data_IF_209453658640
#
_entry.id   IF_209453658640
#
_cell.length_a   1.000
_cell.length_b   1.000
_cell.length_c   1.000
_cell.angle_alpha   90.00
_cell.angle_beta   90.00
_cell.angle_gamma   90.00
#
_symmetry.space_group_name_H-M   'P 1'
#
loop_
_entity.id
_entity.type
_entity.pdbx_description
1 polymer ?
#
# COMPACT_ATOMS: atom_id res chain seq x y z
N UNK A 1 -24.31 -7.18 3.74
CA UNK A 1 -23.40 -6.71 3.28
C UNK A 1 -23.71 -5.20 3.54
N UNK A 2 -22.97 -4.31 3.95
CA UNK A 2 -22.50 -3.28 4.70
C UNK A 2 -22.07 -2.41 3.28
N UNK A 3 -22.57 -1.54 3.41
CA UNK A 3 -22.76 -0.27 2.18
C UNK A 3 -21.30 0.32 2.79
N UNK A 4 -20.12 0.56 2.08
CA UNK A 4 -18.59 1.60 2.20
C UNK A 4 -18.75 2.16 1.01
N UNK A 5 -18.49 3.70 1.34
CA UNK A 5 -18.03 4.50 0.83
C UNK A 5 -16.77 5.27 0.46
N UNK A 6 -15.60 5.20 -0.20
CA UNK A 6 -14.78 5.12 -0.06
C UNK A 6 -14.02 5.72 -1.55
N UNK A 7 -12.83 6.61 -0.84
CA UNK A 7 -11.90 7.11 -2.60
C UNK A 7 -10.82 7.65 -2.11
N UNK A 8 -10.09 7.19 -2.99
CA UNK A 8 -8.52 7.36 -2.86
C UNK A 8 -8.15 8.25 -3.89
N UNK A 9 -6.98 9.14 -3.90
CA UNK A 9 -6.50 9.66 -5.20
C UNK A 9 -4.91 9.86 -4.13
N UNK A 10 -4.14 9.87 -5.75
CA UNK A 10 -2.90 9.91 -5.64
C UNK A 10 -1.80 11.05 -6.37
N UNK A 11 -1.65 11.72 -5.66
CA UNK A 11 -0.96 12.52 -6.94
C UNK A 11 0.81 12.22 -6.51
N UNK A 12 1.84 12.24 -7.44
CA UNK A 12 3.19 12.35 -7.32
C UNK A 12 3.56 13.69 -6.61
N UNK A 13 4.99 13.77 -5.95
CA UNK A 13 5.85 14.80 -6.06
C UNK A 13 6.10 15.63 -7.18
N UNK A 14 6.38 17.55 -6.72
CA UNK A 14 5.90 17.63 -7.98
C UNK A 14 7.85 17.91 -8.46
N UNK A 15 7.56 17.78 -9.82
CA UNK A 15 8.90 17.66 -10.41
C UNK A 15 9.22 16.38 -11.02
N UNK A 16 8.04 14.99 -10.24
CA UNK A 16 7.83 13.34 -10.54
C UNK A 16 6.94 13.69 -11.18
N UNK A 17 7.18 12.45 -12.30
CA UNK A 17 6.22 11.71 -13.42
C UNK A 17 5.97 10.96 -12.81
N UNK A 18 5.74 10.32 -11.53
CA UNK A 18 5.30 8.80 -10.89
C UNK A 18 4.97 9.44 -9.23
N UNK A 19 4.14 8.67 -9.01
CA UNK A 19 4.11 8.82 -7.14
C UNK A 19 4.69 7.53 -6.42
N UNK A 20 5.60 7.97 -5.72
CA UNK A 20 5.92 7.02 -4.53
C UNK A 20 5.22 6.47 -3.73
N UNK A 21 3.94 7.01 -3.58
CA UNK A 21 2.85 6.46 -2.69
C UNK A 21 1.79 5.43 -3.38
N UNK A 22 1.27 4.56 -2.92
CA UNK A 22 -0.13 4.09 -2.89
C UNK A 22 -1.06 4.06 -1.88
N UNK A 23 -2.24 3.98 -2.40
CA UNK A 23 -3.52 3.77 -1.41
C UNK A 23 -4.24 2.29 -2.43
N UNK A 24 -4.78 1.36 -1.02
CA UNK A 24 -5.70 0.28 -1.48
C UNK A 24 -7.51 0.72 -0.84
N UNK A 25 -8.07 0.47 -1.65
CA UNK A 25 -9.46 -0.05 -0.99
C UNK A 25 -9.40 -1.78 -1.60
N UNK A 26 -10.23 -2.20 -0.75
CA UNK A 26 -10.45 -3.72 -1.46
C UNK A 26 -11.69 -4.22 -0.75
N UNK A 27 -13.08 -4.72 -1.45
CA UNK A 27 -13.67 -5.18 -0.59
C UNK A 27 -13.33 -6.74 -0.42
N UNK A 28 -13.64 -6.66 1.34
CA UNK A 28 -13.55 -8.13 1.77
C UNK A 28 -14.61 -8.40 2.60
N UNK A 29 -14.73 -10.17 2.73
CA UNK A 29 -15.81 -10.81 3.34
C UNK A 29 -16.64 -9.72 4.59
N UNK A 30 -15.93 -9.42 5.78
CA UNK A 30 -16.03 -8.90 6.87
C UNK A 30 -16.15 -7.29 6.83
N UNK A 31 -15.76 -6.50 5.49
CA UNK A 31 -15.80 -5.22 5.62
C UNK A 31 -14.97 -4.57 4.09
N UNK A 32 -14.35 -3.75 4.55
CA UNK A 32 -13.36 -3.21 3.72
C UNK A 32 -11.89 -3.08 4.18
N UNK A 33 -10.91 -3.32 3.41
CA UNK A 33 -9.97 -3.28 3.80
C UNK A 33 -9.16 -2.35 2.66
N UNK A 34 -8.61 -1.64 3.81
CA UNK A 34 -8.24 -0.14 3.25
C UNK A 34 -6.42 0.09 3.60
N UNK A 35 -5.60 0.53 2.51
CA UNK A 35 -4.11 0.59 3.22
C UNK A 35 -3.53 2.21 2.30
N UNK A 36 -2.50 2.51 3.12
CA UNK A 36 -2.17 3.75 2.67
C UNK A 36 -0.53 3.68 2.66
N UNK A 37 0.10 4.10 1.96
CA UNK A 37 1.81 3.49 1.87
C UNK A 37 2.50 4.78 0.92
N UNK A 38 3.34 5.03 2.57
CA UNK A 38 4.57 6.16 1.51
C UNK A 38 6.10 6.00 1.32
N UNK A 39 6.37 5.28 -0.21
CA UNK A 39 7.93 5.22 0.00
C UNK A 39 8.80 6.12 0.30
N UNK A 40 9.89 5.04 0.80
CA UNK A 40 11.09 6.81 0.92
C UNK A 40 11.54 6.80 -0.25
N UNK A 41 11.30 8.62 -0.24
CA UNK A 41 12.31 9.56 -1.46
C UNK A 41 10.85 9.17 -2.32
N UNK A 42 11.12 9.58 -3.61
CA UNK A 42 10.17 9.87 -4.77
C UNK A 42 11.12 9.50 -5.97
N UNK A 43 10.14 9.55 -7.53
CA UNK A 43 10.46 9.42 -8.47
C UNK A 43 10.73 7.56 -8.94
N UNK A 44 10.87 7.14 -10.22
CA UNK A 44 11.26 5.70 -10.61
C UNK A 44 11.23 4.28 -9.34
N UNK A 45 12.26 4.90 -8.57
CA UNK A 45 12.49 3.55 -7.33
C UNK A 45 11.76 3.70 -6.82
N UNK A 46 11.62 4.57 -6.11
CA UNK A 46 9.77 4.66 -4.98
C UNK A 46 8.57 3.80 -5.42
N UNK A 47 8.59 4.36 -6.42
CA UNK A 47 7.40 4.09 -7.77
C UNK A 47 7.37 2.62 -8.19
N UNK A 48 8.36 2.27 -8.24
CA UNK A 48 8.61 0.27 -8.37
C UNK A 48 8.18 -0.14 -6.69
N UNK A 49 9.06 0.59 -5.74
CA UNK A 49 8.40 -0.40 -4.39
C UNK A 49 7.31 -0.48 -4.02
N UNK A 50 6.91 1.24 -4.50
CA UNK A 50 5.38 1.17 -4.16
C UNK A 50 4.93 0.17 -4.87
N UNK A 51 4.50 -0.21 -6.38
CA UNK A 51 3.90 -1.45 -6.80
C UNK A 51 4.04 -2.46 -6.55
N UNK A 52 5.44 -2.73 -6.10
CA UNK A 52 5.80 -4.30 -5.55
C UNK A 52 5.01 -4.40 -3.78
N UNK A 53 4.70 -3.40 -2.89
CA UNK A 53 4.08 -3.14 -1.65
C UNK A 53 2.78 -3.09 -2.47
N UNK A 54 2.26 -2.70 -3.32
CA UNK A 54 0.62 -2.82 -3.87
C UNK A 54 0.52 -4.00 -3.75
N UNK A 55 1.22 -4.87 -5.16
CA UNK A 55 1.09 -6.24 -5.34
C UNK A 55 1.24 -7.16 -4.07
N UNK A 56 1.80 -7.02 -3.10
CA UNK A 56 1.88 -8.04 -1.50
C UNK A 56 1.03 -7.86 -0.99
N UNK A 57 -0.09 -6.45 -0.89
CA UNK A 57 -0.81 -6.39 -0.14
C UNK A 57 -2.34 -7.03 -0.57
N UNK A 58 -1.99 -7.17 -2.52
CA UNK A 58 -3.51 -7.32 -2.83
C UNK A 58 -4.16 -8.72 -2.54
N UNK A 59 -2.65 -9.36 -2.82
CA UNK A 59 -2.06 -10.75 -2.51
C UNK A 59 -2.70 -12.01 -1.47
N UNK A 60 -2.75 -10.50 -0.24
CA UNK A 60 -2.82 -11.04 1.27
C UNK A 60 -4.05 -10.14 1.86
N UNK A 61 -4.57 -9.62 1.11
CA UNK A 61 -6.07 -9.14 1.94
C UNK A 61 -6.92 -9.56 3.16
N UNK A 62 -6.33 -10.93 3.05
CA UNK A 62 -7.83 -11.57 4.16
C UNK A 62 -6.95 -11.80 5.11
N UNK A 63 -5.67 -11.92 5.14
CA UNK A 63 -4.68 -11.88 6.52
C UNK A 63 -5.04 -11.06 7.83
N UNK A 64 -4.58 -11.73 8.80
CA UNK A 64 -4.37 -11.07 10.04
C UNK A 64 -3.87 -9.61 9.36
N UNK A 65 -4.02 -8.41 10.07
CA UNK A 65 -3.01 -7.45 10.07
C UNK A 65 -1.60 -7.16 10.46
N UNK A 66 -1.01 -7.31 12.00
CA UNK A 66 -0.23 -7.99 12.43
C UNK A 66 0.62 -8.70 11.70
N UNK A 67 0.16 -9.96 10.74
CA UNK A 67 0.94 -11.02 10.67
C UNK A 67 0.99 -10.49 8.98
N UNK A 68 0.35 -9.63 8.19
CA UNK A 68 0.40 -8.82 7.32
C UNK A 68 1.68 -7.99 6.87
N UNK A 69 2.06 -6.59 8.43
CA UNK A 69 2.71 -6.19 8.33
C UNK A 69 4.30 -6.69 8.28
N UNK A 70 3.88 -7.36 9.20
CA UNK A 70 5.42 -8.27 9.41
C UNK A 70 5.66 -8.75 8.07
N UNK A 71 4.90 -10.14 7.64
CA UNK A 71 5.29 -10.03 6.21
C UNK A 71 5.33 -9.34 4.95
N UNK A 72 4.96 -8.30 5.24
CA UNK A 72 4.86 -6.88 4.62
C UNK A 72 6.78 -6.44 4.29
N UNK A 73 6.56 -6.17 5.74
CA UNK A 73 8.20 -5.72 5.84
C UNK A 73 9.43 -6.52 5.77
N UNK A 74 9.24 -8.32 6.14
CA UNK A 74 10.19 -9.04 5.81
C UNK A 74 10.28 -9.17 4.15
N UNK A 75 9.34 -8.47 3.27
CA UNK A 75 9.24 -8.90 1.97
C UNK A 75 9.98 -7.66 1.27
N UNK A 76 9.82 -6.50 1.90
CA UNK A 76 10.61 -5.37 1.45
C UNK A 76 11.89 -5.02 2.01
N UNK A 77 12.30 -6.07 2.89
CA UNK A 77 13.56 -5.67 3.91
C UNK A 77 14.89 -5.46 2.90
N UNK A 78 15.67 -4.39 3.49
CA UNK A 78 17.12 -4.18 2.82
C UNK A 78 16.59 -3.32 1.36
N UNK A 79 15.01 -3.12 0.83
CA UNK A 79 14.67 -1.94 -0.34
C UNK A 79 15.20 -0.79 0.56
N UNK A 80 14.42 0.49 -0.19
CA UNK A 80 14.16 1.80 0.45
C UNK A 80 13.45 1.93 1.99
N UNK A 81 12.63 0.96 1.77
CA UNK A 81 11.43 1.22 3.34
C UNK A 81 10.27 2.16 2.57
N UNK A 82 8.84 1.71 3.74
CA UNK A 82 7.94 2.49 3.57
C UNK A 82 7.87 2.58 4.93
N UNK A 83 6.39 3.95 4.75
CA UNK A 83 5.44 4.03 6.29
C UNK A 83 3.90 3.52 5.24
N UNK A 84 3.70 2.09 6.50
CA UNK A 84 2.41 1.42 5.89
C UNK A 84 1.21 1.72 6.79
N UNK A 85 0.09 2.10 6.70
CA UNK A 85 -0.80 2.01 7.47
C UNK A 85 -1.80 1.01 6.96
N UNK A 86 -2.56 0.23 7.15
CA UNK A 86 -3.41 -0.97 7.51
C UNK A 86 -4.79 -0.54 8.18
N UNK A 87 -6.05 -1.34 7.53
CA UNK A 87 -7.20 -1.30 8.10
C UNK A 87 -8.24 -1.80 7.81
#
# INVERSE_FOLDING_TARGET
>A
MQLFDAYKYIRPCLGYRVAGDTALIQEHEEGVFLAIVDVLGHGRAAHALARTIQSFLLSHVSANLISLMNNLHAHIHGSRGACVGLC
#
